data_IF_366277096093
#
_entry.id   IF_366277096093
#
_cell.length_a   1.000
_cell.length_b   1.000
_cell.length_c   1.000
_cell.angle_alpha   90.00
_cell.angle_beta   90.00
_cell.angle_gamma   90.00
#
_symmetry.space_group_name_H-M   'P 1'
#
loop_
_entity.id
_entity.type
_entity.pdbx_description
1 polymer ?
#
# COMPACT_ATOMS: atom_id res chain seq x y z
N UNK A 1 -0.57 -8.40 22.67
CA UNK A 1 0.43 -7.86 21.45
C UNK A 1 0.76 -9.20 21.09
N UNK A 2 0.33 -10.30 20.09
CA UNK A 2 0.95 -10.89 19.29
C UNK A 2 2.51 -11.25 19.36
N UNK A 3 3.11 -12.34 19.67
CA UNK A 3 4.38 -12.55 18.97
C UNK A 3 4.21 -12.21 17.04
N UNK A 4 4.85 -11.44 16.93
CA UNK A 4 4.81 -11.09 15.35
C UNK A 4 5.90 -12.57 14.93
N UNK A 5 5.69 -13.35 13.48
CA UNK A 5 6.53 -14.59 13.25
C UNK A 5 7.95 -13.87 12.65
N UNK A 6 8.91 -14.38 12.79
CA UNK A 6 10.70 -14.24 12.41
C UNK A 6 9.92 -13.74 10.67
N UNK A 7 9.04 -13.58 9.84
CA UNK A 7 9.17 -13.40 8.53
C UNK A 7 8.46 -11.68 8.68
N UNK A 8 7.84 -11.58 9.77
CA UNK A 8 6.76 -10.23 9.92
C UNK A 8 8.05 -9.29 10.69
N UNK A 9 8.49 -9.99 11.54
CA UNK A 9 10.05 -8.99 12.22
C UNK A 9 10.85 -8.42 10.86
N UNK A 10 10.92 -9.44 10.30
CA UNK A 10 11.85 -9.59 8.71
C UNK A 10 11.55 -7.82 8.13
N UNK A 11 9.90 -8.24 7.83
CA UNK A 11 9.54 -7.34 7.18
C UNK A 11 9.35 -5.59 7.55
N UNK A 12 9.02 -5.94 9.08
CA UNK A 12 8.98 -4.25 9.62
C UNK A 12 10.47 -3.99 9.64
N UNK A 13 11.35 -4.67 9.91
CA UNK A 13 12.72 -4.57 9.87
C UNK A 13 13.42 -3.56 8.29
N UNK A 14 12.72 -4.22 7.55
CA UNK A 14 13.19 -4.19 6.10
C UNK A 14 12.82 -2.50 5.74
N UNK A 15 11.54 -2.84 6.41
CA UNK A 15 10.20 -1.23 5.59
C UNK A 15 11.13 -0.06 6.77
N UNK A 16 11.69 -0.12 8.21
CA UNK A 16 12.25 0.73 8.99
C UNK A 16 13.17 1.62 8.48
N UNK A 17 14.27 0.40 7.47
CA UNK A 17 15.83 0.69 7.63
C UNK A 17 16.17 0.98 6.13
N UNK A 18 15.12 0.16 5.12
CA UNK A 18 15.71 0.34 3.62
C UNK A 18 14.27 1.15 2.82
N UNK A 19 13.38 0.92 3.14
CA UNK A 19 12.07 1.21 2.02
C UNK A 19 12.88 2.88 1.90
N UNK A 20 12.35 3.25 0.59
CA UNK A 20 12.23 4.46 0.00
C UNK A 20 11.05 5.04 -0.39
N UNK A 21 9.99 4.00 -0.05
CA UNK A 21 8.55 3.97 -0.41
C UNK A 21 8.04 2.95 -0.18
N UNK A 22 6.53 2.50 0.05
CA UNK A 22 6.06 1.75 0.08
C UNK A 22 5.12 0.97 -0.55
N UNK A 23 4.37 0.45 -1.55
CA UNK A 23 3.19 0.15 -2.33
C UNK A 23 2.45 -0.60 -1.38
N UNK A 24 1.15 -0.33 -0.63
CA UNK A 24 0.12 -0.76 -0.25
C UNK A 24 -1.28 -1.45 -0.94
N UNK A 25 -1.14 -2.70 -0.88
CA UNK A 25 -2.31 -3.30 -1.57
C UNK A 25 -3.50 -3.48 -1.00
N UNK A 26 -4.41 -3.39 -1.59
CA UNK A 26 -5.59 -4.14 -1.24
C UNK A 26 -6.39 -5.08 -1.99
N UNK A 27 -6.59 -5.85 -1.62
CA UNK A 27 -7.67 -6.90 -2.21
C UNK A 27 -9.23 -6.63 -1.38
N UNK A 28 -10.07 -6.22 -2.40
CA UNK A 28 -11.45 -5.98 -1.91
C UNK A 28 -12.49 -7.50 -2.26
N UNK A 29 -11.44 -8.59 -2.63
CA UNK A 29 -12.21 -9.75 -2.85
C UNK A 29 -12.18 -10.34 -1.56
N UNK A 30 -13.49 -11.46 -0.97
CA UNK A 30 -13.02 -12.39 -0.10
C UNK A 30 -11.89 -13.17 0.01
N UNK A 31 -11.20 -13.19 -1.00
CA UNK A 31 -10.23 -14.33 -1.70
C UNK A 31 -8.78 -14.16 -0.09
N UNK A 32 -8.68 -13.01 -0.04
CA UNK A 32 -7.46 -12.87 0.63
C UNK A 32 -7.65 -13.07 2.04
N UNK A 33 -8.87 -13.65 2.60
CA UNK A 33 -9.02 -13.82 4.12
C UNK A 33 -8.91 -12.76 5.28
N UNK A 34 -8.63 -11.54 4.59
CA UNK A 34 -9.07 -10.09 5.23
C UNK A 34 -10.34 -9.29 5.06
N UNK A 35 -10.98 -8.71 5.76
CA UNK A 35 -12.06 -7.81 5.47
C UNK A 35 -10.87 -6.06 5.04
N UNK A 36 -12.41 -5.25 4.61
CA UNK A 36 -11.63 -4.03 3.95
C UNK A 36 -11.52 -3.21 5.23
N UNK A 37 -11.77 -3.37 6.46
CA UNK A 37 -10.99 -2.52 7.78
C UNK A 37 -10.11 -3.15 8.28
N UNK A 38 -9.71 -4.65 8.29
CA UNK A 38 -8.67 -5.12 8.75
C UNK A 38 -8.06 -4.91 7.54
N UNK A 39 -8.03 -4.24 6.74
CA UNK A 39 -6.54 -3.86 5.30
C UNK A 39 -6.67 -2.59 5.90
N UNK A 40 -7.69 -1.66 5.91
CA UNK A 40 -7.55 -0.15 6.81
C UNK A 40 -6.89 0.01 7.91
N UNK A 41 -6.92 -0.66 8.91
CA UNK A 41 -6.71 -0.82 9.95
C UNK A 41 -4.66 -0.79 10.10
N UNK A 42 -4.95 -2.15 9.15
CA UNK A 42 -2.98 -2.33 8.78
C UNK A 42 -2.60 -1.39 8.01
N UNK A 43 -3.35 -1.13 6.98
CA UNK A 43 -2.31 0.77 6.64
C UNK A 43 -2.12 1.54 7.56
N UNK A 44 -2.90 2.21 8.27
CA UNK A 44 -2.91 2.70 9.42
C UNK A 44 -1.38 2.50 10.75
N UNK A 45 -1.68 0.97 10.57
CA UNK A 45 -0.21 0.53 12.01
C UNK A 45 0.71 0.82 10.85
N UNK A 46 0.77 0.52 9.80
CA UNK A 46 1.97 0.71 8.13
C UNK A 46 2.59 2.18 8.75
N UNK A 47 1.54 2.70 8.34
CA UNK A 47 1.82 4.69 8.15
C UNK A 47 2.78 5.10 9.14
N UNK A 48 2.05 4.27 10.92
CA UNK A 48 2.77 4.87 12.10
C UNK A 48 4.23 3.86 12.30
N UNK A 49 4.50 2.82 11.39
CA UNK A 49 5.87 2.23 11.64
C UNK A 49 6.60 2.80 10.48
N UNK A 50 6.24 3.68 9.46
CA UNK A 50 7.22 4.38 9.02
C UNK A 50 7.67 5.20 9.35
N UNK A 51 9.43 5.48 8.78
CA UNK A 51 9.87 6.81 9.65
C UNK A 51 9.56 8.05 8.59
N UNK A 52 9.07 8.96 9.16
CA UNK A 52 8.72 10.23 8.82
C UNK A 52 9.41 10.51 6.73
N UNK A 53 8.74 10.65 6.48
CA UNK A 53 9.17 10.78 4.89
C UNK A 53 9.11 9.55 3.78
N UNK A 54 9.03 8.22 4.71
CA UNK A 54 8.48 7.67 3.52
C UNK A 54 7.51 7.34 2.85
N UNK A 55 6.75 7.56 1.16
CA UNK A 55 5.81 7.75 0.84
C UNK A 55 5.43 6.18 0.51
N UNK A 56 4.33 6.08 0.91
CA UNK A 56 2.54 4.83 0.84
C UNK A 56 2.04 5.21 -0.39
N UNK A 57 2.25 4.32 -1.37
CA UNK A 57 1.37 4.56 -2.58
C UNK A 57 0.08 3.23 -2.31
N UNK A 58 -0.87 3.72 -2.29
CA UNK A 58 -1.51 2.35 -2.30
C UNK A 58 -2.66 2.25 -3.29
N UNK A 59 -2.72 0.83 -3.88
CA UNK A 59 -3.81 0.14 -4.80
C UNK A 59 -4.59 -0.61 -4.16
N UNK A 60 -5.57 -0.50 -5.45
CA UNK A 60 -6.77 -1.94 -5.04
C UNK A 60 -6.83 -2.41 -6.12
N UNK A 61 -6.44 -3.87 -6.00
CA UNK A 61 -5.53 -5.00 -7.19
C UNK A 61 -6.90 -5.54 -7.60
N UNK A 62 -7.12 -6.65 -7.89
CA UNK A 62 -8.08 -7.50 -8.41
C UNK A 62 -9.55 -6.96 -9.08
N UNK A 63 -9.48 -5.77 -9.56
CA UNK A 63 -10.59 -5.00 -10.08
C UNK A 63 -11.36 -5.50 -10.90
N UNK A 64 -10.91 -6.45 -11.58
CA UNK A 64 -11.38 -7.58 -12.21
C UNK A 64 -12.71 -8.55 -11.92
N UNK A 65 -12.25 -8.86 -10.52
CA UNK A 65 -12.94 -9.80 -9.38
C UNK A 65 -13.61 -9.45 -8.02
N UNK A 66 -13.48 -8.01 -8.31
CA UNK A 66 -14.40 -7.79 -7.30
C UNK A 66 -16.16 -7.47 -7.31
N UNK A 67 -16.54 -7.64 -6.60
CA UNK A 67 -18.24 -7.08 -6.66
C UNK A 67 -18.01 -5.73 -6.32
N UNK A 68 -19.19 -5.03 -7.46
CA UNK A 68 -19.46 -3.55 -7.58
C UNK A 68 -19.05 -2.60 -5.71
N UNK A 69 -20.22 -3.62 -4.86
CA UNK A 69 -20.55 -3.14 -3.73
C UNK A 69 -19.17 -3.25 -2.92
N UNK A 70 -18.01 -4.14 -2.89
CA UNK A 70 -16.80 -4.21 -2.26
C UNK A 70 -15.82 -3.34 -2.67
N UNK A 71 -16.02 -3.11 -4.16
CA UNK A 71 -15.03 -1.95 -4.81
C UNK A 71 -15.05 -0.71 -4.42
N UNK A 72 -16.74 -0.32 -4.61
CA UNK A 72 -17.10 0.80 -4.13
C UNK A 72 -16.42 1.26 -2.36
N UNK A 73 -16.74 0.12 -1.53
CA UNK A 73 -16.33 0.68 -0.14
C UNK A 73 -14.74 0.77 -0.19
N UNK A 74 -14.28 0.09 -0.87
CA UNK A 74 -12.53 0.11 -1.03
C UNK A 74 -11.89 1.36 -1.69
N UNK A 75 -12.82 2.00 -2.80
CA UNK A 75 -12.36 3.35 -2.89
C UNK A 75 -12.60 4.55 -1.83
N UNK A 76 -14.03 3.94 -1.23
CA UNK A 76 -14.37 4.95 -0.44
C UNK A 76 -13.36 5.04 1.11
N UNK A 77 -12.50 3.73 1.54
CA UNK A 77 -11.75 3.94 2.59
C UNK A 77 -10.56 3.64 2.29
N UNK A 78 -10.06 3.64 0.75
CA UNK A 78 -8.48 4.14 -0.04
C UNK A 78 -8.58 5.06 -0.54
N UNK A 79 -8.64 6.35 -0.27
CA UNK A 79 -8.97 7.13 -1.29
C UNK A 79 -7.26 7.18 -1.72
N UNK A 80 -7.76 7.79 -3.03
CA UNK A 80 -6.33 8.07 -3.87
C UNK A 80 -5.66 7.15 -4.86
N UNK A 81 -5.98 5.86 -4.46
CA UNK A 81 -5.71 4.64 -4.80
C UNK A 81 -6.20 3.67 -5.91
N UNK A 82 -5.07 3.91 -6.82
CA UNK A 82 -4.67 3.27 -8.32
C UNK A 82 -5.79 1.73 -8.40
N UNK A 83 -6.44 1.66 -9.22
CA UNK A 83 -6.88 0.59 -9.65
C UNK A 83 -6.48 -0.09 -10.65
N UNK A 84 -6.20 -1.70 -9.98
CA UNK A 84 -4.86 -2.25 -10.85
C UNK A 84 -5.68 -3.76 -10.83
N UNK A 85 -4.94 -4.32 -12.23
CA UNK A 85 -5.42 -5.75 -12.64
C UNK A 85 -3.77 -6.50 -12.53
N UNK A 86 -3.46 -6.58 -11.74
CA UNK A 86 -1.90 -7.14 -11.81
C UNK A 86 -1.75 -8.08 -12.68
N UNK A 87 -2.91 -9.38 -13.16
CA UNK A 87 -2.35 -10.50 -13.81
C UNK A 87 -2.58 -9.55 -15.64
N UNK A 88 -3.05 -8.89 -15.76
CA UNK A 88 -3.41 -7.93 -17.15
C UNK A 88 -2.39 -6.86 -17.23
N UNK A 89 -1.40 -6.42 -15.90
CA UNK A 89 -0.78 -5.00 -16.51
C UNK A 89 -1.63 -3.78 -16.08
N UNK A 90 -2.73 -4.16 -16.02
CA UNK A 90 -3.98 -2.92 -15.86
C UNK A 90 -2.88 -2.04 -14.46
N UNK A 91 -2.64 -0.35 -14.55
CA UNK A 91 -2.23 0.17 -13.33
C UNK A 91 -1.19 0.00 -13.19
N UNK A 92 -0.56 -1.17 -13.75
CA UNK A 92 1.05 -1.03 -12.73
C UNK A 92 2.24 0.25 -12.98
N UNK A 93 1.67 0.53 -14.42
CA UNK A 93 3.20 1.41 -15.02
C UNK A 93 2.52 2.93 -14.02
N UNK A 94 1.22 3.48 -14.21
CA UNK A 94 0.96 4.11 -13.70
C UNK A 94 1.30 4.41 -11.61
N UNK A 95 1.30 2.92 -11.12
CA UNK A 95 1.65 3.04 -10.04
C UNK A 95 3.29 3.05 -9.73
N UNK A 96 4.33 2.64 -10.71
CA UNK A 96 5.41 2.58 -10.54
C UNK A 96 5.97 3.87 -10.93
N UNK A 97 5.05 4.74 -11.66
CA UNK A 97 5.17 6.54 -12.43
C UNK A 97 5.37 7.42 -10.82
N UNK A 98 4.00 6.82 -10.03
CA UNK A 98 3.65 7.59 -9.25
C UNK A 98 4.44 7.64 -7.76
N UNK A 99 5.18 6.05 -7.71
CA UNK A 99 6.07 5.74 -6.56
C UNK A 99 7.18 6.66 -6.81
N UNK A 100 7.65 6.37 -7.85
CA UNK A 100 9.10 7.29 -8.46
C UNK A 100 9.09 8.51 -8.15
N UNK A 101 8.05 9.28 -8.75
CA UNK A 101 7.57 10.81 -8.29
C UNK A 101 7.79 10.80 -7.01
N UNK A 102 7.10 9.78 -6.34
CA UNK A 102 7.13 10.61 -4.70
C UNK A 102 8.22 10.46 -4.07
N UNK A 103 9.40 9.17 -4.31
CA UNK A 103 10.79 9.21 -4.01
C UNK A 103 11.17 10.19 -4.41
N UNK A 104 11.06 10.54 -5.60
CA UNK A 104 12.11 11.97 -6.14
C UNK A 104 11.65 13.26 -5.33
N UNK A 105 10.23 13.15 -4.80
CA UNK A 105 10.14 14.47 -4.46
C UNK A 105 10.79 14.43 -2.90
N UNK A 106 10.59 13.49 -2.66
CA UNK A 106 11.17 13.15 -0.98
C UNK A 106 12.57 13.25 -1.09
N UNK A 107 13.08 13.11 -2.05
CA UNK A 107 14.98 13.82 -1.80
C UNK A 107 15.52 14.61 -2.02
N UNK A 108 14.25 15.66 -2.50
CA UNK A 108 14.47 17.31 -2.41
C UNK A 108 13.99 17.73 -1.72
N UNK A 109 13.13 17.60 -0.82
CA UNK A 109 12.96 17.62 0.69
C UNK A 109 14.07 17.57 1.48
N UNK A 110 15.21 16.34 1.55
CA UNK A 110 16.15 16.62 2.38
C UNK A 110 17.71 16.99 2.10
N UNK A 111 17.54 17.35 0.59
CA UNK A 111 18.29 18.27 -0.09
C UNK A 111 18.72 19.60 0.56
N UNK A 112 17.57 20.27 0.86
CA UNK A 112 17.05 21.81 1.30
C UNK A 112 17.56 21.71 2.44
N UNK A 113 17.81 20.87 3.54
CA UNK A 113 17.79 21.19 4.81
C UNK A 113 19.42 20.80 5.35
#
# INVERSE_FOLDING_TARGET
MSERNFIEKQAITAIKHLAQAVIFVVDPTPSCGYSLEEQASLLEEVKKLMPGGVPIVTVINKVDLASQENLLLAKGMFKDAIEVIAIEGVGIKETIEKVVKAIRAGRKNTASA
#
